data_IF_903727270360
#
_entry.id   IF_903727270360
#
_cell.length_a   1.000
_cell.length_b   1.000
_cell.length_c   1.000
_cell.angle_alpha   90.00
_cell.angle_beta   90.00
_cell.angle_gamma   90.00
#
_symmetry.space_group_name_H-M   'P 1'
#
loop_
_entity.id
_entity.type
_entity.pdbx_description
1 polymer ?
#
# COMPACT_ATOMS: atom_id res chain seq x y z
N UNK A 1 16.76 0.94 0.61
CA UNK A 1 18.10 2.27 0.28
C UNK A 1 18.11 2.63 1.41
N UNK A 2 19.30 3.54 2.20
CA UNK A 2 19.43 3.75 3.18
C UNK A 2 20.00 5.21 2.66
N UNK A 3 19.67 6.42 3.95
CA UNK A 3 19.94 7.94 3.31
C UNK A 3 21.54 7.90 4.75
N UNK A 4 22.52 8.61 4.90
CA UNK A 4 22.83 9.15 5.58
C UNK A 4 22.37 10.51 6.30
N UNK A 5 22.10 10.74 7.54
CA UNK A 5 21.60 11.55 7.81
C UNK A 5 21.98 12.13 8.91
N UNK A 6 22.53 12.80 9.36
CA UNK A 6 23.50 13.52 10.88
C UNK A 6 24.23 12.29 11.53
N UNK A 7 24.96 11.51 10.47
CA UNK A 7 25.34 10.87 10.54
C UNK A 7 24.78 9.06 11.21
N UNK A 8 23.49 9.18 10.78
CA UNK A 8 22.28 7.86 10.92
C UNK A 8 22.11 7.49 10.08
N UNK A 9 22.19 6.31 9.52
CA UNK A 9 21.91 5.30 8.22
C UNK A 9 20.38 5.34 8.40
N UNK A 10 19.01 5.65 7.79
CA UNK A 10 18.24 5.64 7.57
C UNK A 10 17.21 4.89 6.89
N UNK A 11 16.52 4.32 6.71
CA UNK A 11 16.13 3.15 5.44
C UNK A 11 14.85 3.93 4.93
N UNK A 12 15.24 4.25 3.61
CA UNK A 12 14.17 5.39 2.68
C UNK A 12 12.94 4.52 2.49
N UNK A 13 12.91 3.50 2.06
CA UNK A 13 11.56 2.92 1.76
C UNK A 13 11.52 1.43 2.07
N UNK A 14 10.76 0.44 1.79
CA UNK A 14 10.51 -1.28 2.27
C UNK A 14 9.09 -1.13 1.27
N UNK A 15 9.56 -2.08 0.54
CA UNK A 15 8.57 -2.21 -0.57
C UNK A 15 8.26 -4.05 -0.46
N UNK A 16 6.43 -3.99 -0.83
CA UNK A 16 6.17 -5.62 -0.90
C UNK A 16 5.05 -5.74 -2.22
N UNK A 17 5.75 -7.08 -2.82
CA UNK A 17 5.12 -6.77 -3.86
C UNK A 17 3.75 -8.10 -3.63
N UNK A 18 2.32 -7.28 -4.16
CA UNK A 18 1.14 -8.52 -3.99
C UNK A 18 0.56 -8.72 -4.60
N UNK A 19 0.06 -10.13 -4.83
CA UNK A 19 -0.76 -10.47 -5.98
C UNK A 19 -2.64 -9.88 -4.98
N UNK A 20 -3.01 -9.69 -5.66
CA UNK A 20 -4.89 -9.09 -5.76
C UNK A 20 -4.90 -10.76 -4.70
N UNK A 21 -5.77 -10.61 -3.51
CA UNK A 21 -6.10 -11.53 -2.79
C UNK A 21 -5.56 -11.64 -1.56
N UNK A 22 -3.92 -11.29 -1.63
CA UNK A 22 -3.00 -11.70 -0.34
C UNK A 22 -3.03 -10.00 0.19
N UNK A 23 -3.34 -8.74 0.15
CA UNK A 23 -3.40 -7.81 0.26
C UNK A 23 -2.99 -7.52 1.56
N UNK A 24 -4.16 -7.40 2.05
CA UNK A 24 -4.08 -7.98 3.65
C UNK A 24 -3.04 -8.20 4.22
N UNK A 25 -2.65 -9.71 4.13
CA UNK A 25 -1.71 -10.22 4.99
C UNK A 25 -0.42 -9.81 4.81
N UNK A 26 -0.25 -9.28 3.25
CA UNK A 26 1.37 -8.73 3.22
C UNK A 26 1.31 -7.27 3.68
N UNK A 27 0.30 -6.56 4.01
CA UNK A 27 0.49 -5.11 4.29
C UNK A 27 0.98 -5.21 5.52
N UNK A 28 0.13 -6.23 6.59
CA UNK A 28 0.60 -6.60 7.59
C UNK A 28 2.41 -7.09 7.59
N UNK A 29 2.78 -7.87 6.75
CA UNK A 29 4.19 -7.89 6.63
C UNK A 29 4.82 -6.83 6.76
N UNK A 30 4.62 -5.79 5.61
CA UNK A 30 5.17 -4.37 5.39
C UNK A 30 5.08 -3.61 6.77
N UNK A 31 4.04 -3.87 7.59
CA UNK A 31 3.99 -3.19 8.90
C UNK A 31 5.36 -3.42 9.57
N UNK A 32 5.24 -5.04 9.82
CA UNK A 32 6.41 -5.82 10.70
C UNK A 32 8.01 -4.85 10.27
N UNK A 33 8.00 -4.39 9.07
CA UNK A 33 9.26 -3.91 8.27
C UNK A 33 9.47 -2.64 8.50
N UNK A 34 8.76 -2.10 8.76
CA UNK A 34 8.21 0.16 9.69
C UNK A 34 8.98 0.15 10.87
N UNK A 35 10.57 0.06 10.88
CA UNK A 35 10.90 0.73 11.92
C UNK A 35 11.02 2.05 12.34
N UNK A 36 11.67 2.62 13.25
CA UNK A 36 12.05 4.16 14.09
C UNK A 36 12.71 4.43 13.03
N UNK A 37 13.43 3.62 11.78
CA UNK A 37 14.74 4.24 10.94
C UNK A 37 13.69 4.46 9.64
N UNK A 38 12.69 3.90 9.24
CA UNK A 38 11.95 4.16 8.11
C UNK A 38 10.95 5.23 8.24
N UNK A 39 11.22 5.54 6.51
CA UNK A 39 11.10 7.19 6.22
C UNK A 39 9.50 6.72 5.56
N UNK A 40 9.21 5.67 5.03
CA UNK A 40 7.87 5.50 4.18
C UNK A 40 7.91 3.67 3.89
N UNK A 41 6.76 3.83 3.26
CA UNK A 41 6.79 2.04 2.78
C UNK A 41 6.11 2.29 1.72
N UNK A 42 6.00 1.21 0.63
CA UNK A 42 5.02 1.12 -0.49
C UNK A 42 4.74 -0.59 -0.66
N UNK A 43 3.29 -0.58 -1.31
CA UNK A 43 2.46 -1.96 -2.06
C UNK A 43 2.47 -1.66 -3.04
N UNK A 44 2.68 -2.20 -3.79
CA UNK A 44 2.05 -3.09 -5.33
C UNK A 44 1.35 -4.41 -5.52
N UNK A 45 0.03 -3.73 -5.73
CA UNK A 45 -0.95 -4.58 -5.99
C UNK A 45 -0.72 -5.32 -7.39
N UNK A 46 -0.58 -6.10 -8.07
CA UNK A 46 -0.20 -6.66 -9.50
C UNK A 46 -2.32 -7.50 -9.69
N UNK A 47 -2.59 -6.98 -9.90
CA UNK A 47 -4.20 -7.32 -10.67
C UNK A 47 -4.57 -8.20 -12.01
N UNK A 48 -4.18 -9.52 -11.85
CA UNK A 48 -4.59 -10.25 -13.00
C UNK A 48 -5.78 -11.33 -13.74
N UNK A 49 -6.71 -10.68 -12.43
CA UNK A 49 -7.77 -11.23 -12.77
C UNK A 49 -9.12 -11.19 -12.34
N UNK A 50 -9.16 -10.06 -11.56
CA UNK A 50 -10.29 -9.27 -10.97
C UNK A 50 -10.60 -8.28 -11.90
N UNK A 51 -11.76 -7.43 -11.89
CA UNK A 51 -11.85 -6.44 -12.10
C UNK A 51 -11.21 -4.99 -12.07
N UNK A 52 -10.60 -4.21 -11.89
CA UNK A 52 -9.98 -2.97 -11.90
C UNK A 52 -10.86 -2.24 -10.81
N UNK A 53 -12.27 -1.98 -11.20
CA UNK A 53 -12.73 -0.93 -10.12
C UNK A 53 -12.79 -2.02 -8.86
N UNK A 54 -12.81 -3.43 -9.15
CA UNK A 54 -13.49 -3.84 -8.22
C UNK A 54 -12.14 -4.09 -6.66
N UNK A 55 -10.49 -3.83 -7.58
CA UNK A 55 -9.60 -3.97 -6.67
C UNK A 55 -9.28 -2.28 -6.38
N UNK A 56 -9.76 -1.17 -6.83
CA UNK A 56 -9.78 -0.11 -6.22
C UNK A 56 -10.63 0.05 -5.04
N UNK A 57 -11.98 -0.29 -5.25
CA UNK A 57 -13.11 0.26 -3.90
C UNK A 57 -12.65 -0.61 -2.71
N UNK A 58 -11.74 -2.40 -3.08
CA UNK A 58 -12.02 -3.45 -2.11
C UNK A 58 -10.59 -2.58 -0.99
N UNK A 59 -9.66 -2.31 -1.80
CA UNK A 59 -8.64 -2.13 -1.71
C UNK A 59 -8.80 -0.57 -0.31
N UNK A 60 -9.60 0.13 -0.66
CA UNK A 60 -10.06 1.09 -0.13
C UNK A 60 -10.71 1.06 1.41
N UNK A 61 -11.55 -0.48 0.61
CA UNK A 61 -12.14 -0.84 2.11
C UNK A 61 -11.61 -1.54 3.23
N UNK A 62 -10.23 -2.24 2.79
CA UNK A 62 -9.03 -2.93 3.67
C UNK A 62 -8.08 -1.80 4.41
N UNK A 63 -7.87 -0.63 3.49
CA UNK A 63 -7.07 0.53 4.10
C UNK A 63 -8.17 1.37 5.22
N UNK A 64 -8.95 1.23 4.90
CA UNK A 64 -9.75 1.65 6.47
C UNK A 64 -9.95 1.33 7.39
N UNK A 65 -10.09 -0.23 7.59
CA UNK A 65 -10.88 -1.12 8.22
C UNK A 65 -8.83 -1.33 8.73
N UNK A 66 -7.91 -1.19 8.38
CA UNK A 66 -6.88 -2.24 8.68
C UNK A 66 -6.19 -1.78 10.04
N UNK A 67 -5.84 -2.53 11.18
CA UNK A 67 -5.57 -2.48 12.23
C UNK A 67 -4.52 -3.78 12.37
N UNK A 68 -3.37 -3.45 13.33
CA UNK A 68 -2.56 -4.43 13.71
C UNK A 68 -2.88 -4.66 15.14
N UNK A 69 -3.51 -5.50 16.01
CA UNK A 69 -2.80 -5.78 17.36
C UNK A 69 -2.04 -6.24 18.14
N UNK A 70 -1.53 -6.19 19.21
CA UNK A 70 -1.05 -6.76 19.98
C UNK A 70 -1.69 -7.09 21.32
N UNK A 71 -1.93 -7.91 21.87
CA UNK A 71 -2.18 -8.20 23.55
C UNK A 71 -3.43 -7.65 23.78
N UNK A 72 -4.69 -7.10 22.68
CA UNK A 72 -5.51 -6.30 23.06
C UNK A 72 -5.60 -4.87 22.41
N UNK A 73 -4.34 -4.45 22.29
CA UNK A 73 -4.36 -3.08 21.52
C UNK A 73 -3.38 -2.86 20.70
N UNK A 74 -3.78 -1.66 19.46
CA UNK A 74 -3.79 -1.24 18.28
C UNK A 74 -2.25 -0.75 18.14
N UNK A 75 -1.29 -1.78 17.77
CA UNK A 75 -0.18 -0.67 17.76
C UNK A 75 0.26 -0.33 15.72
N UNK A 76 -0.54 -0.54 15.09
CA UNK A 76 -0.85 -0.29 13.94
C UNK A 76 -2.77 0.30 13.50
N UNK A 77 -2.42 1.39 12.80
CA UNK A 77 -3.69 1.99 12.24
C UNK A 77 -3.61 3.07 11.10
N UNK A 78 -4.46 3.32 10.29
CA UNK A 78 -4.64 4.54 9.29
C UNK A 78 -4.86 5.45 10.73
N UNK A 79 -4.22 6.51 10.47
CA UNK A 79 -4.43 7.60 11.60
C UNK A 79 -4.97 9.28 11.11
N UNK A 80 -4.65 9.38 9.80
CA UNK A 80 -4.97 10.10 8.98
C UNK A 80 -6.26 9.76 7.99
N UNK A 81 -6.79 10.90 7.03
CA UNK A 81 -7.71 10.77 6.04
C UNK A 81 -6.77 9.44 4.87
N UNK A 82 -7.27 8.95 4.26
CA UNK A 82 -6.72 8.28 3.24
C UNK A 82 -6.17 8.81 1.69
N UNK A 83 -5.28 9.56 1.33
CA UNK A 83 -5.17 10.34 0.03
C UNK A 83 -4.87 10.23 -1.26
N UNK A 84 -5.58 10.37 -2.27
CA UNK A 84 -5.32 10.35 -3.37
C UNK A 84 -3.50 11.18 -3.67
N UNK A 85 -2.42 10.29 -4.31
CA UNK A 85 -1.45 10.93 -4.26
C UNK A 85 -1.58 11.97 -5.73
N UNK A 86 -1.11 13.11 -5.56
CA UNK A 86 -1.55 14.45 -6.33
C UNK A 86 -0.99 14.20 -8.20
N UNK A 87 -1.13 14.40 -8.65
CA UNK A 87 -0.62 13.99 -10.55
C UNK A 87 -0.23 12.50 -10.45
N UNK A 88 -0.82 11.59 -9.89
CA UNK A 88 -0.83 10.19 -9.62
C UNK A 88 -2.04 9.27 -9.70
N UNK A 89 -3.16 8.93 -10.82
CA UNK A 89 -4.30 8.55 -10.74
C UNK A 89 -4.43 6.99 -10.21
N UNK A 90 -5.03 6.30 -9.18
CA UNK A 90 -5.31 5.48 -8.63
C UNK A 90 -4.30 4.70 -7.47
N UNK A 91 -3.60 6.10 -7.17
CA UNK A 91 -2.30 5.33 -5.62
C UNK A 91 -2.64 6.15 -4.84
N UNK A 92 -3.10 5.46 -3.84
CA UNK A 92 -3.64 5.94 -2.12
C UNK A 92 -2.38 6.28 -1.62
N UNK A 93 -2.30 7.43 -0.44
CA UNK A 93 -1.53 6.92 0.42
C UNK A 93 -2.09 6.85 2.00
N UNK A 94 -1.63 6.33 2.93
CA UNK A 94 -1.56 5.49 4.50
C UNK A 94 -0.67 6.57 5.20
N UNK A 95 -1.46 7.24 6.30
CA UNK A 95 -0.51 7.79 7.07
C UNK A 95 -0.82 6.52 8.69
N UNK A 96 0.58 6.27 9.31
CA UNK A 96 0.45 5.47 10.28
C UNK A 96 1.24 5.84 11.34
N UNK A 97 0.61 5.48 12.55
CA UNK A 97 1.50 6.24 13.63
C UNK A 97 2.68 4.52 14.15
N UNK A 98 4.14 5.51 14.22
CA UNK A 98 5.16 4.45 14.61
C UNK A 98 4.98 3.94 16.27
N UNK A 99 4.96 3.06 16.77
CA UNK A 99 4.78 2.05 18.01
C UNK A 99 5.70 2.50 18.69
N UNK A 100 7.09 2.53 18.13
CA UNK A 100 8.92 2.83 18.79
C UNK A 100 8.86 4.00 19.39
N UNK A 101 8.32 5.23 18.66
CA UNK A 101 8.39 6.53 19.12
C UNK A 101 7.09 7.90 19.04
N UNK A 102 6.59 8.35 19.83
CA UNK A 102 6.09 9.08 20.27
C UNK A 102 6.00 9.79 18.93
N UNK A 103 4.70 10.54 18.86
CA UNK A 103 4.85 11.71 17.15
C UNK A 103 5.41 11.03 16.72
N UNK A 104 5.46 10.10 16.28
CA UNK A 104 6.12 9.14 14.67
C UNK A 104 5.30 9.08 13.84
N UNK A 105 5.51 9.33 12.43
CA UNK A 105 4.22 8.27 11.53
C UNK A 105 5.43 8.38 10.51
N UNK A 106 4.80 7.14 9.78
CA UNK A 106 5.53 6.90 8.20
C UNK A 106 4.31 6.35 7.30
N UNK A 107 4.83 7.43 6.41
CA UNK A 107 3.46 6.70 4.97
C UNK A 107 3.69 5.42 4.65
N UNK A 108 2.54 5.17 3.77
CA UNK A 108 2.61 3.99 3.07
C UNK A 108 1.46 4.46 1.46
N UNK A 109 2.61 4.00 0.57
CA UNK A 109 1.56 4.39 -0.45
C UNK A 109 1.71 3.10 -1.75
N UNK A 110 0.06 3.05 -1.78
CA UNK A 110 -0.41 1.87 -2.47
C UNK A 110 -0.34 1.98 -3.93
N UNK A 111 -0.13 1.81 -5.01
CA UNK A 111 0.14 1.37 -6.25
C UNK A 111 -0.89 0.12 -6.45
N UNK A 112 -1.30 -0.01 -8.06
CA UNK A 112 -2.07 -0.95 -8.61
C UNK A 112 -1.06 -1.08 -9.34
N UNK A 113 -1.01 -2.07 -10.20
CA UNK A 113 -0.70 -2.53 -11.41
C UNK A 113 -1.66 -3.75 -11.90
N UNK A 114 -2.38 -2.99 -13.00
CA UNK A 114 -3.62 -4.00 -13.72
C UNK A 114 -3.15 -4.47 -15.04
N UNK A 115 -2.84 -6.04 -14.89
CA UNK A 115 -2.67 -6.36 -15.89
C UNK A 115 -3.86 -7.04 -16.75
N UNK A 116 -5.20 -7.09 -15.87
CA UNK A 116 -6.18 -7.72 -16.54
C UNK A 116 -6.78 -7.21 -17.84
N UNK A 117 -6.72 -7.59 -18.90
CA UNK A 117 -6.73 -7.19 -20.59
C UNK A 117 -8.14 -7.15 -21.31
N UNK A 118 -9.15 -8.27 -20.06
CA UNK A 118 -10.14 -8.88 -21.22
C UNK A 118 -10.72 -8.03 -21.82
N UNK A 119 -10.91 -6.49 -21.44
CA UNK A 119 -12.02 -5.91 -22.54
C UNK A 119 -11.18 -5.17 -23.80
N UNK A 120 -10.03 -4.86 -23.42
CA UNK A 120 -9.05 -4.81 -24.55
C UNK A 120 -8.44 -5.76 -25.55
N UNK A 121 -8.91 -6.95 -25.20
CA UNK A 121 -8.80 -8.20 -25.95
C UNK A 121 -9.98 -7.74 -26.42
N UNK A 122 -11.12 -7.99 -26.02
CA UNK A 122 -12.44 -8.07 -26.51
C UNK A 122 -12.86 -6.73 -27.93
N UNK A 123 -12.07 -5.69 -27.33
CA UNK A 123 -12.33 -4.39 -28.29
C UNK A 123 -11.45 -4.68 -29.33
N UNK A 124 -9.95 -5.31 -29.66
CA UNK A 124 -9.55 -5.58 -30.02
C UNK A 124 -10.46 -7.00 -31.43
N UNK A 125 -10.86 -7.59 -30.85
CA UNK A 125 -11.37 -8.56 -31.37
C UNK A 125 -12.91 -8.17 -32.46
N UNK A 126 -13.52 -7.40 -31.44
CA UNK A 126 -14.54 -6.20 -32.12
C UNK A 126 -14.16 -5.78 -33.57
N UNK A 127 -13.33 -4.92 -33.45
CA UNK A 127 -12.67 -4.14 -34.09
C UNK A 127 -12.34 -4.99 -35.67
N UNK A 128 -12.62 -6.06 -35.98
CA UNK A 128 -11.82 -7.29 -36.97
C UNK A 128 -12.96 -7.36 -37.49
N UNK A 129 -14.39 -7.05 -37.20
CA UNK A 129 -15.37 -7.46 -37.62
C UNK A 129 -16.10 -6.56 -38.56
#
# INVERSE_FOLDING_TARGET
MYILKNGIFRAVAVGENKEWGSFENQLKQLMGYMTLDTSFGFTIIFNKRVRLQTVLDKREEILKNFYVELNGKECFRVVDRIKEVDGITDVLVTTHRNPEKDNSYFKVYHFIINAKLDEREASAVQARE
#
